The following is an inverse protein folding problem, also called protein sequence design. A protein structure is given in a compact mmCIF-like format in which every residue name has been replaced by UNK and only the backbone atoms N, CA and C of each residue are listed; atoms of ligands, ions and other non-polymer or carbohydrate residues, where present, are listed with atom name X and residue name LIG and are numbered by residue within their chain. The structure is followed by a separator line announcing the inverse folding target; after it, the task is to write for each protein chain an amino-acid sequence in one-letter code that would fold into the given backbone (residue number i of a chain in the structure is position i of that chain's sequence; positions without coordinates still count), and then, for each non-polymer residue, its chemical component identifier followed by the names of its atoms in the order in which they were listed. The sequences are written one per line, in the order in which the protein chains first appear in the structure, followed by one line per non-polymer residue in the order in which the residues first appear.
data_IF_728610434506
#
_entry.id   IF_728610434506
#
_cell.length_a   1.000
_cell.length_b   1.000
_cell.length_c   1.000
_cell.angle_alpha   90.00
_cell.angle_beta   90.00
_cell.angle_gamma   90.00
#
_symmetry.space_group_name_H-M   'P 1'
#
loop_
_entity.id
_entity.type
_entity.pdbx_description
1 polymer ?
#
# COMPACT_ATOMS: atom_id res chain seq x y z
N UNK A 1 -45.72 -30.33 40.72
CA UNK A 1 -45.31 -29.72 40.77
C UNK A 1 -43.71 -29.89 39.68
N UNK A 2 -43.76 -30.54 39.06
CA UNK A 2 -42.67 -31.25 38.13
C UNK A 2 -42.69 -30.78 36.90
N UNK A 3 -43.68 -29.99 36.00
CA UNK A 3 -43.89 -29.30 34.77
C UNK A 3 -43.79 -28.09 34.19
N UNK A 4 -42.80 -26.96 35.76
CA UNK A 4 -42.47 -26.12 34.89
C UNK A 4 -40.97 -25.75 35.38
N UNK A 5 -40.42 -26.99 35.58
CA UNK A 5 -38.87 -26.77 35.41
C UNK A 5 -38.01 -26.88 34.41
N UNK A 6 -38.62 -27.74 33.37
CA UNK A 6 -38.30 -27.33 31.85
C UNK A 6 -38.48 -26.62 31.36
N UNK A 7 -39.64 -25.61 31.37
CA UNK A 7 -39.81 -24.37 30.54
C UNK A 7 -38.92 -23.36 30.93
N UNK A 8 -38.18 -23.12 31.63
CA UNK A 8 -37.34 -22.44 32.14
C UNK A 8 -35.83 -22.65 31.93
N UNK A 9 -35.23 -23.86 31.59
CA UNK A 9 -34.58 -24.42 31.15
C UNK A 9 -33.93 -24.27 29.40
N UNK A 10 -35.24 -23.93 29.41
CA UNK A 10 -35.38 -23.37 27.32
C UNK A 10 -34.74 -22.21 27.05
N UNK A 11 -34.97 -21.11 28.01
CA UNK A 11 -34.79 -20.29 27.15
C UNK A 11 -33.10 -19.38 27.30
N UNK A 12 -32.60 -20.74 28.33
CA UNK A 12 -31.11 -19.61 28.34
C UNK A 12 -30.07 -20.40 27.38
N UNK A 13 -30.31 -20.79 26.38
CA UNK A 13 -29.43 -21.55 25.09
C UNK A 13 -29.60 -20.99 24.06
N UNK A 14 -30.15 -19.66 23.95
CA UNK A 14 -30.42 -19.20 22.30
C UNK A 14 -29.67 -17.53 21.94
N UNK A 15 -28.89 -17.84 23.20
CA UNK A 15 -28.00 -16.02 23.35
C UNK A 15 -26.66 -15.71 23.07
N UNK A 16 -26.35 -16.99 22.05
CA UNK A 16 -25.00 -16.81 21.80
C UNK A 16 -24.74 -17.14 20.37
N UNK A 17 -24.64 -16.50 19.65
CA UNK A 17 -24.15 -16.25 18.05
C UNK A 17 -24.40 -15.27 17.71
N UNK A 18 -23.93 -14.32 18.18
CA UNK A 18 -23.58 -13.25 17.71
C UNK A 18 -22.10 -12.96 17.58
N UNK A 19 -21.12 -14.13 16.95
CA UNK A 19 -20.28 -13.40 16.63
C UNK A 19 -20.27 -12.45 15.19
N UNK A 20 -19.99 -11.16 16.24
CA UNK A 20 -19.61 -9.80 14.91
C UNK A 20 -18.55 -10.57 14.33
N UNK A 21 -18.41 -10.84 12.76
CA UNK A 21 -17.12 -10.46 11.68
C UNK A 21 -17.30 -8.95 12.24
N UNK A 22 -15.80 -8.99 12.97
CA UNK A 22 -15.12 -7.63 12.87
C UNK A 22 -14.79 -7.78 11.56
N UNK A 23 -14.79 -6.93 10.45
CA UNK A 23 -14.04 -5.82 9.29
C UNK A 23 -13.13 -5.18 10.08
N UNK A 24 -11.98 -5.94 9.84
CA UNK A 24 -10.57 -6.03 10.19
C UNK A 24 -10.48 -4.52 9.07
N UNK A 25 -10.62 -3.92 9.38
CA UNK A 25 -10.28 -1.98 8.87
C UNK A 25 -8.41 -2.55 9.10
N UNK A 26 -8.02 -2.28 7.35
CA UNK A 26 -6.46 -1.79 7.26
C UNK A 26 -6.28 -1.23 8.47
N UNK A 27 -5.55 -1.31 9.49
CA UNK A 27 -4.90 -0.55 10.39
C UNK A 27 -3.84 0.31 9.45
N UNK A 28 -4.12 1.19 9.04
CA UNK A 28 -3.69 2.62 8.70
C UNK A 28 -2.39 3.18 9.91
N UNK A 29 -1.48 2.27 9.80
CA UNK A 29 -0.81 2.68 11.01
C UNK A 29 -0.59 4.99 10.49
N UNK A 30 -0.80 5.63 11.63
CA UNK A 30 -0.22 7.42 11.21
C UNK A 30 0.91 7.23 11.47
N UNK A 31 1.34 7.72 9.95
CA UNK A 31 2.94 8.07 9.39
C UNK A 31 3.47 9.04 10.66
N UNK A 32 4.75 8.41 10.52
CA UNK A 32 5.40 9.13 11.69
C UNK A 32 6.08 10.30 11.25
N UNK A 33 6.52 11.47 12.37
CA UNK A 33 7.34 12.66 11.85
C UNK A 33 8.56 12.17 11.60
N UNK A 34 8.74 12.89 10.53
CA UNK A 34 9.78 12.17 9.90
C UNK A 34 10.98 13.57 10.38
N UNK A 35 11.99 13.09 10.96
CA UNK A 35 12.80 14.19 11.96
C UNK A 35 13.44 14.21 10.62
N UNK A 36 14.15 15.24 10.25
CA UNK A 36 14.79 15.86 9.72
C UNK A 36 16.17 16.30 10.14
N UNK A 37 16.79 15.12 9.85
CA UNK A 37 18.57 15.70 10.46
C UNK A 37 18.76 17.22 9.56
N UNK A 38 19.52 18.23 10.00
CA UNK A 38 19.85 19.08 9.49
C UNK A 38 21.60 19.35 9.64
N UNK A 39 21.98 18.32 10.46
CA UNK A 39 23.70 18.33 10.53
C UNK A 39 23.92 17.20 9.92
N UNK A 40 24.50 17.81 8.66
CA UNK A 40 25.18 16.84 7.55
C UNK A 40 24.86 17.86 5.87
N UNK A 41 25.98 17.11 4.83
CA UNK A 41 25.62 17.47 3.84
C UNK A 41 24.26 17.32 2.89
N UNK A 42 23.93 18.13 2.33
CA UNK A 42 22.17 18.09 1.67
C UNK A 42 22.42 17.59 0.36
N UNK A 43 22.24 16.32 -0.40
CA UNK A 43 21.87 16.15 -1.86
C UNK A 43 20.71 15.87 -2.27
N UNK A 44 20.95 16.93 -3.48
CA UNK A 44 19.36 16.58 -4.47
C UNK A 44 18.89 15.32 -5.36
N UNK A 45 18.03 14.75 -5.83
CA UNK A 45 17.78 13.67 -5.80
C UNK A 45 18.03 14.34 -7.86
N UNK A 46 18.95 13.28 -8.37
CA UNK A 46 18.76 13.34 -9.98
C UNK A 46 17.24 13.13 -10.53
N UNK A 47 16.62 14.18 -10.71
CA UNK A 47 15.17 13.42 -10.68
C UNK A 47 15.28 13.18 -12.55
N UNK A 48 15.94 13.50 -13.53
CA UNK A 48 16.49 13.37 -14.89
C UNK A 48 16.69 11.69 -14.96
N UNK A 49 17.35 11.12 -14.31
CA UNK A 49 18.19 10.09 -14.25
C UNK A 49 18.16 8.95 -13.22
N UNK A 50 17.48 9.34 -12.15
CA UNK A 50 16.73 8.40 -10.90
C UNK A 50 15.28 8.04 -11.12
N UNK A 51 14.92 6.90 -10.57
CA UNK A 51 13.67 6.35 -10.55
C UNK A 51 13.15 5.27 -9.68
N UNK A 52 12.23 5.36 -9.20
CA UNK A 52 11.52 4.60 -8.50
C UNK A 52 11.23 3.35 -9.52
N UNK A 53 11.55 2.09 -8.76
CA UNK A 53 11.10 0.64 -9.39
C UNK A 53 10.09 0.34 -8.19
N UNK A 54 8.89 -0.48 -9.32
CA UNK A 54 8.12 -0.80 -8.08
C UNK A 54 7.78 -2.67 -8.84
N UNK A 55 7.13 -3.46 -8.20
CA UNK A 55 7.01 -4.80 -8.57
C UNK A 55 5.46 -5.34 -7.43
N UNK A 56 4.91 -5.31 -8.12
CA UNK A 56 3.32 -6.51 -8.11
C UNK A 56 3.67 -7.46 -8.34
N UNK A 57 2.50 -7.84 -7.10
CA UNK A 57 2.03 -9.80 -7.55
C UNK A 57 1.18 -10.21 -6.65
N UNK A 58 0.31 -10.93 -7.61
CA UNK A 58 -1.42 -11.94 -7.02
C UNK A 58 -0.97 -12.68 -5.10
N UNK A 59 -1.31 -12.55 -4.47
CA UNK A 59 -1.24 -13.10 -3.41
C UNK A 59 -2.16 -14.34 -3.70
N UNK A 60 -2.76 -14.49 -4.28
CA UNK A 60 -3.41 -15.86 -4.71
C UNK A 60 -2.49 -16.79 -4.90
N UNK A 61 -2.99 -17.78 -4.57
CA UNK A 61 -1.51 -19.47 -5.09
C UNK A 61 -1.67 -20.16 -6.30
N UNK A 62 -3.27 -19.28 -7.20
CA UNK A 62 -2.98 -20.19 -8.55
C UNK A 62 -2.35 -19.14 -9.42
N UNK A 63 -2.41 -18.11 -9.23
CA UNK A 63 -1.62 -17.04 -10.31
C UNK A 63 0.07 -16.47 -9.47
N UNK A 64 0.97 -16.29 -10.25
CA UNK A 64 2.10 -16.17 -9.77
C UNK A 64 2.53 -15.07 -10.86
N UNK A 65 1.72 -14.62 -11.53
CA UNK A 65 1.81 -13.22 -12.57
C UNK A 65 2.72 -12.27 -11.76
N UNK A 66 3.73 -11.75 -11.70
CA UNK A 66 4.27 -10.35 -11.86
C UNK A 66 4.48 -9.70 -12.00
N UNK A 67 3.56 -8.53 -12.13
CA UNK A 67 4.23 -7.04 -13.07
C UNK A 67 5.43 -6.10 -12.27
N UNK A 68 5.94 -5.92 -13.05
CA UNK A 68 7.24 -4.38 -12.82
C UNK A 68 6.72 -3.37 -13.64
N UNK A 69 7.20 -2.27 -13.10
CA UNK A 69 7.79 -0.75 -13.81
C UNK A 69 8.48 0.56 -12.98
N UNK A 70 8.79 1.80 -13.10
CA UNK A 70 8.75 2.65 -12.87
C UNK A 70 7.98 3.48 -12.93
N UNK A 71 8.31 4.80 -11.59
CA UNK A 71 7.78 6.13 -11.15
C UNK A 71 9.10 7.05 -10.71
N UNK A 72 9.11 8.16 -11.82
CA UNK A 72 9.78 8.69 -11.44
C UNK A 72 9.38 9.69 -10.12
N UNK A 73 10.73 10.51 -9.79
CA UNK A 73 10.62 11.15 -8.75
C UNK A 73 10.18 12.47 -9.34
N UNK A 74 9.46 13.47 -8.65
CA UNK A 74 9.27 14.46 -9.04
C UNK A 74 9.79 15.84 -7.91
N UNK A 75 10.51 15.08 -6.71
CA UNK A 75 11.64 15.79 -6.16
C UNK A 75 12.21 15.05 -5.01
N UNK A 76 13.32 15.04 -4.38
CA UNK A 76 13.57 14.09 -3.10
C UNK A 76 15.31 15.41 -2.86
N UNK A 77 15.53 14.77 -1.21
CA UNK A 77 16.59 15.42 -0.96
C UNK A 77 17.16 14.33 -0.17
N UNK A 78 18.69 14.38 0.51
CA UNK A 78 18.88 13.47 1.18
C UNK A 78 20.00 14.27 2.39
N UNK A 79 20.14 14.25 3.40
CA UNK A 79 20.96 14.44 4.39
C UNK A 79 22.10 13.58 4.61
N UNK A 80 23.33 13.94 4.70
CA UNK A 80 24.71 12.54 4.73
C UNK A 80 25.78 13.44 5.56
N UNK A 81 25.84 12.62 6.61
CA UNK A 81 27.02 13.07 7.40
C UNK A 81 28.03 11.74 7.88
N UNK A 82 29.23 11.95 7.94
CA UNK A 82 30.51 10.99 7.96
C UNK A 82 29.95 9.75 6.70
N UNK A 83 29.68 9.76 5.92
CA UNK A 83 29.36 9.26 4.88
C UNK A 83 28.18 8.02 5.05
N UNK A 84 27.42 8.49 6.05
CA UNK A 84 26.07 7.80 6.53
C UNK A 84 25.01 8.71 6.07
N UNK A 85 24.10 7.83 5.32
CA UNK A 85 22.41 8.32 5.12
C UNK A 85 21.85 8.52 6.56
N UNK A 86 21.41 9.83 7.10
CA UNK A 86 20.97 10.14 7.64
C UNK A 86 19.36 10.54 8.11
N UNK A 87 18.77 11.33 6.97
CA UNK A 87 17.59 11.80 6.70
C UNK A 87 17.36 11.51 5.65
N UNK A 88 16.10 11.48 4.68
CA UNK A 88 15.84 11.33 3.50
C UNK A 88 14.05 11.84 3.42
N UNK A 89 14.15 12.95 2.32
CA UNK A 89 12.37 12.97 1.74
C UNK A 89 12.27 12.85 0.04
N UNK A 90 11.35 12.36 -0.05
CA UNK A 90 11.12 12.06 -1.66
C UNK A 90 9.89 12.12 -2.29
N UNK A 91 9.42 12.80 -3.29
CA UNK A 91 7.99 13.14 -3.70
C UNK A 91 8.27 12.47 -4.94
N UNK A 92 7.25 11.18 -4.64
CA UNK A 92 6.91 10.24 -6.16
C UNK A 92 5.68 10.87 -7.72
N UNK A 93 6.17 11.00 -8.33
CA UNK A 93 5.63 11.48 -9.28
C UNK A 93 4.27 10.01 -10.02
N UNK A 94 3.37 9.98 -9.10
CA UNK A 94 2.37 8.47 -9.68
C UNK A 94 1.70 8.89 -11.02
N UNK A 95 1.82 9.96 -11.58
CA UNK A 95 1.27 10.36 -12.94
C UNK A 95 2.35 9.39 -13.91
N UNK A 96 3.51 9.42 -13.63
CA UNK A 96 4.23 9.03 -14.65
C UNK A 96 4.51 7.40 -14.40
N UNK A 97 3.42 6.54 -13.76
CA UNK A 97 3.49 4.72 -13.32
C UNK A 97 3.32 4.51 -14.46
N UNK A 98 4.53 3.70 -14.93
CA UNK A 98 4.80 3.09 -16.16
C UNK A 98 5.08 1.82 -15.95
N UNK A 99 4.44 0.59 -16.63
CA UNK A 99 4.48 -0.69 -16.41
C UNK A 99 5.52 -0.98 -17.88
N UNK A 100 6.87 -2.01 -17.21
CA UNK A 100 7.98 -2.38 -18.49
C UNK A 100 7.45 -3.78 -18.57
N UNK A 101 7.21 -4.62 -18.40
CA UNK A 101 7.41 -5.95 -18.32
C UNK A 101 6.00 -6.50 -19.59
N UNK A 102 5.03 -5.46 -19.77
CA UNK A 102 3.85 -5.33 -20.72
C UNK A 102 4.34 -4.74 -21.99
N UNK A 103 5.28 -4.29 -22.16
CA UNK A 103 5.81 -3.47 -23.51
C UNK A 103 5.05 -4.09 -24.56
N UNK A 104 5.47 -5.81 -25.03
CA UNK A 104 4.71 -6.03 -26.34
C UNK A 104 3.49 -6.44 -26.58
N UNK A 105 2.84 -6.44 -24.88
CA UNK A 105 1.42 -6.02 -25.15
C UNK A 105 0.59 -4.72 -24.07
N UNK A 106 0.71 -3.84 -25.57
CA UNK A 106 -0.25 -2.63 -25.38
C UNK A 106 -1.53 -2.67 -24.61
N UNK A 107 -2.35 -3.42 -24.81
CA UNK A 107 -4.16 -3.54 -24.42
C UNK A 107 -3.60 -3.91 -22.81
N UNK A 108 -3.08 -5.49 -22.35
CA UNK A 108 -2.38 -5.82 -21.05
C UNK A 108 -1.77 -4.53 -20.55
N UNK A 109 -1.09 -3.66 -20.90
CA UNK A 109 -0.38 -2.59 -20.48
C UNK A 109 -1.05 -1.46 -19.41
N UNK A 110 -1.78 -1.00 -20.78
CA UNK A 110 -2.90 0.04 -20.61
C UNK A 110 -3.89 -0.27 -19.38
N UNK A 111 -4.21 -1.12 -19.40
CA UNK A 111 -5.62 -2.07 -18.22
C UNK A 111 -4.74 -1.99 -17.33
N UNK A 112 -3.17 -2.42 -16.98
CA UNK A 112 -2.89 -2.45 -15.45
C UNK A 112 -2.42 -1.38 -15.11
N UNK A 113 -1.83 -0.20 -16.26
CA UNK A 113 -1.63 1.44 -15.45
C UNK A 113 -3.22 2.14 -14.99
N UNK A 114 -3.91 1.49 -16.42
CA UNK A 114 -5.05 2.34 -15.31
C UNK A 114 -5.93 2.35 -14.44
N UNK A 115 -5.76 0.55 -14.30
CA UNK A 115 -5.79 -0.03 -12.89
C UNK A 115 -5.63 0.62 -11.43
N UNK A 116 -4.11 0.55 -11.75
CA UNK A 116 -3.27 1.68 -11.00
C UNK A 116 -3.08 2.76 -10.59
N UNK A 117 -3.41 3.88 -11.57
CA UNK A 117 -3.65 4.83 -11.48
C UNK A 117 -5.27 5.10 -11.05
N UNK A 118 -6.46 3.92 -11.33
CA UNK A 118 -7.45 4.47 -10.68
C UNK A 118 -7.81 4.70 -9.03
N UNK A 119 -8.92 5.01 -8.84
CA UNK A 119 -9.20 5.01 -6.98
C UNK A 119 -9.02 3.85 -6.32
N UNK A 120 -8.76 2.75 -7.07
CA UNK A 120 -8.95 1.49 -6.18
C UNK A 120 -7.80 1.04 -5.86
N UNK A 121 -6.31 2.18 -6.00
CA UNK A 121 -4.60 1.85 -5.75
C UNK A 121 -5.08 3.46 -5.54
N UNK A 122 -4.16 3.74 -6.53
CA UNK A 122 -3.27 5.33 -6.11
C UNK A 122 -3.55 6.55 -6.24
N UNK A 123 -5.48 6.55 -6.82
CA UNK A 123 -6.33 7.69 -7.02
C UNK A 123 -5.62 8.99 -7.70
N UNK A 124 -4.88 8.75 -8.82
CA UNK A 124 -3.87 10.18 -9.21
C UNK A 124 -4.79 11.20 -9.86
N UNK A 125 -6.22 11.13 -9.71
CA UNK A 125 -6.67 12.18 -10.34
C UNK A 125 -7.15 13.20 -8.98
N UNK A 126 -6.98 12.97 -7.87
CA UNK A 126 -7.15 13.77 -6.80
C UNK A 126 -5.89 14.69 -6.26
#
# INVERSE_FOLDING_TARGET
MKKNLYRVLGILALSFLVISCGKDKPVTSEANEVLTETDGVLYKVDTMNSRIEWKGYKVLKSDQTTHFGSIKFESGDVTVKDGKLQSGKFVADITTLENIDLKDDQEMKAKLEGHLKSGDFFEVEK
#
